data_IF_956251432994
#
_entry.id   IF_956251432994
#
_cell.length_a   1.000
_cell.length_b   1.000
_cell.length_c   1.000
_cell.angle_alpha   90.00
_cell.angle_beta   90.00
_cell.angle_gamma   90.00
#
_symmetry.space_group_name_H-M   'P 1'
#
loop_
_entity.id
_entity.type
_entity.pdbx_description
1 polymer ?
#
# COMPACT_ATOMS: atom_id res chain seq x y z
N UNK A 1 -16.20 5.97 3.90
CA UNK A 1 -15.46 7.45 4.75
C UNK A 1 -14.26 6.72 4.76
N UNK A 2 -13.14 7.68 5.27
CA UNK A 2 -11.72 6.54 5.35
C UNK A 2 -11.70 6.78 7.20
N UNK A 3 -11.42 5.62 7.33
CA UNK A 3 -11.10 5.07 8.97
C UNK A 3 -10.00 6.11 9.65
N UNK A 4 -10.52 6.37 11.05
CA UNK A 4 -9.73 7.58 11.51
C UNK A 4 -8.68 6.72 12.35
N UNK A 5 -8.60 5.12 12.84
CA UNK A 5 -8.15 4.58 13.75
C UNK A 5 -8.20 3.00 12.88
N UNK A 6 -7.02 2.39 12.97
CA UNK A 6 -7.04 0.88 12.10
C UNK A 6 -7.91 -0.19 12.47
N UNK A 7 -8.30 -0.20 13.71
CA UNK A 7 -9.17 -1.32 14.07
C UNK A 7 -10.89 -0.76 13.40
N UNK A 8 -10.77 0.46 13.00
CA UNK A 8 -11.86 1.24 11.97
C UNK A 8 -12.58 0.19 10.68
N UNK A 9 -10.48 0.33 9.62
CA UNK A 9 -11.20 -0.36 8.49
C UNK A 9 -11.58 -1.65 7.90
N UNK A 10 -12.89 -1.71 8.02
CA UNK A 10 -13.15 -3.30 7.31
C UNK A 10 -13.08 -3.25 6.07
N UNK A 11 -12.63 -2.37 5.41
CA UNK A 11 -12.89 -2.47 3.51
C UNK A 11 -11.33 -1.69 3.44
N UNK A 12 -10.75 -2.17 2.28
CA UNK A 12 -9.80 -1.59 1.88
C UNK A 12 -9.39 -0.33 1.26
N UNK A 13 -11.18 0.47 0.77
CA UNK A 13 -11.21 1.70 0.43
C UNK A 13 -11.34 2.46 1.87
N UNK A 14 -11.58 2.04 3.05
CA UNK A 14 -11.49 2.67 4.17
C UNK A 14 -9.92 2.83 4.98
N UNK A 15 -8.84 2.82 4.60
CA UNK A 15 -7.57 2.79 4.67
C UNK A 15 -7.20 4.26 3.88
N UNK A 16 -6.76 5.38 4.73
CA UNK A 16 -6.09 6.26 4.25
C UNK A 16 -5.27 5.77 2.83
N UNK A 17 -5.37 7.08 2.10
CA UNK A 17 -4.30 6.45 0.46
C UNK A 17 -5.04 5.80 -0.55
N UNK A 18 -5.62 4.91 0.03
CA UNK A 18 -6.54 3.67 -0.92
C UNK A 18 -7.70 4.18 -1.32
N UNK A 19 -7.56 3.98 -2.86
CA UNK A 19 -8.71 3.97 -3.48
C UNK A 19 -9.31 2.92 -3.95
N UNK A 20 -10.64 2.95 -4.69
CA UNK A 20 -11.18 1.37 -5.52
C UNK A 20 -9.54 0.67 -6.74
N UNK A 21 -9.49 1.53 -7.20
CA UNK A 21 -8.29 1.03 -8.16
C UNK A 21 -7.03 0.49 -7.55
N UNK A 22 -6.35 0.88 -6.28
CA UNK A 22 -5.53 0.08 -5.50
C UNK A 22 -6.06 -0.57 -4.54
N UNK A 23 -7.44 -1.01 -3.98
CA UNK A 23 -8.29 -2.27 -3.66
C UNK A 23 -8.33 -2.88 -4.56
N UNK A 24 -8.50 -3.13 -5.97
CA UNK A 24 -8.42 -4.08 -7.09
C UNK A 24 -7.40 -4.76 -6.83
N UNK A 25 -6.30 -3.91 -7.38
CA UNK A 25 -5.20 -3.99 -7.17
C UNK A 25 -4.51 -5.09 -6.11
N UNK A 26 -4.57 -4.58 -5.18
CA UNK A 26 -5.08 -5.51 -3.78
C UNK A 26 -5.40 -7.13 -3.69
N UNK A 27 -6.14 -6.67 -4.10
CA UNK A 27 -7.58 -8.05 -4.18
C UNK A 27 -6.58 -8.76 -5.52
N UNK A 28 -6.45 -8.11 -6.59
CA UNK A 28 -5.81 -9.36 -7.45
C UNK A 28 -4.51 -10.01 -7.01
N UNK A 29 -3.22 -9.61 -6.15
CA UNK A 29 -2.69 -10.06 -5.39
C UNK A 29 -3.25 -11.01 -4.11
N UNK A 30 -4.52 -11.37 -3.65
CA UNK A 30 -5.22 -12.28 -2.57
C UNK A 30 -4.82 -11.23 -1.24
N UNK A 31 -4.93 -10.13 -1.39
CA UNK A 31 -4.82 -9.02 -0.34
C UNK A 31 -6.73 -8.75 -0.22
N UNK A 32 -7.63 -9.14 0.49
CA UNK A 32 -8.89 -9.13 0.15
C UNK A 32 -9.27 -7.82 1.61
N UNK A 33 -8.67 -7.59 2.92
CA UNK A 33 -8.83 -7.11 4.15
C UNK A 33 -7.97 -6.32 4.33
N UNK A 34 -7.67 -4.85 5.57
CA UNK A 34 -6.65 -4.13 5.91
C UNK A 34 -5.70 -5.02 6.77
N UNK A 35 -6.18 -5.91 7.47
CA UNK A 35 -5.56 -6.71 8.32
C UNK A 35 -4.53 -7.65 7.88
N UNK A 36 -4.82 -8.27 6.35
CA UNK A 36 -3.99 -9.15 5.93
C UNK A 36 -2.57 -8.32 5.12
N UNK A 37 -3.11 -6.53 4.58
CA UNK A 37 -2.18 -5.48 4.18
C UNK A 37 -1.17 -5.41 5.22
N UNK A 38 -1.43 -5.68 6.97
CA UNK A 38 -0.62 -5.19 7.85
C UNK A 38 -0.12 -6.43 7.88
N UNK A 39 -0.20 -7.37 7.23
CA UNK A 39 0.88 -8.79 7.63
C UNK A 39 2.03 -8.66 6.57
N UNK A 40 2.13 -7.81 5.70
CA UNK A 40 2.47 -7.93 4.29
C UNK A 40 4.02 -6.26 4.64
N UNK A 41 4.59 -6.91 3.80
CA UNK A 41 5.91 -5.20 3.21
C UNK A 41 5.08 -4.61 2.36
N UNK A 42 5.75 -3.34 2.37
CA UNK A 42 4.78 -2.45 1.01
C UNK A 42 5.26 -2.82 -0.25
N UNK A 43 6.62 -3.37 -0.25
CA UNK A 43 8.09 -3.33 -0.85
C UNK A 43 7.51 -4.94 -1.58
N UNK A 44 7.01 -6.26 -0.90
CA UNK A 44 6.49 -7.22 -1.43
C UNK A 44 5.49 -7.50 -1.88
N UNK A 45 4.46 -6.69 -1.79
CA UNK A 45 3.08 -6.36 -2.40
C UNK A 45 3.36 -6.00 -3.52
N UNK A 46 4.03 -4.45 -3.59
CA UNK A 46 4.40 -4.12 -5.14
C UNK A 46 4.84 -4.55 -6.04
N UNK A 47 6.17 -5.86 -5.43
CA UNK A 47 6.77 -6.63 -6.52
C UNK A 47 5.61 -7.57 -7.12
N UNK A 48 4.80 -8.11 -6.11
CA UNK A 48 3.47 -8.92 -6.09
C UNK A 48 2.78 -8.31 -7.50
N UNK A 49 2.01 -7.41 -7.54
CA UNK A 49 1.74 -6.36 -8.36
C UNK A 49 2.17 -6.39 -10.00
N UNK A 50 3.42 -5.95 -10.18
CA UNK A 50 4.08 -6.10 -11.25
C UNK A 50 3.98 -7.35 -12.01
N UNK A 51 4.18 -8.84 -11.22
CA UNK A 51 4.22 -9.92 -11.85
C UNK A 51 2.32 -10.06 -12.31
N UNK A 52 1.42 -9.75 -11.29
CA UNK A 52 0.20 -10.00 -11.79
C UNK A 52 -0.27 -8.79 -13.02
N UNK A 53 0.36 -7.88 -13.10
CA UNK A 53 0.17 -6.63 -13.89
C UNK A 53 0.99 -6.96 -15.28
N UNK A 54 1.67 -7.88 -15.56
CA UNK A 54 2.85 -8.26 -16.17
C UNK A 54 3.59 -6.83 -16.84
N UNK A 55 3.58 -5.82 -16.10
CA UNK A 55 4.43 -4.30 -15.96
C UNK A 55 4.46 -3.95 -14.56
N UNK A 56 5.81 -3.40 -14.86
CA UNK A 56 5.89 -2.74 -13.30
C UNK A 56 4.72 -1.47 -13.30
N UNK A 57 4.01 -1.52 -11.78
CA UNK A 57 3.43 -0.35 -11.85
C UNK A 57 3.84 1.24 -11.55
N UNK A 58 3.39 1.88 -11.28
CA UNK A 58 3.84 3.48 -11.41
C UNK A 58 4.65 3.12 -9.74
N UNK A 59 5.57 4.31 -9.57
CA UNK A 59 6.13 4.02 -8.46
C UNK A 59 5.38 4.59 -7.10
N UNK A 60 4.82 5.52 -7.37
CA UNK A 60 3.67 6.14 -6.67
C UNK A 60 2.50 5.28 -5.81
N UNK A 61 2.19 3.74 -6.72
CA UNK A 61 1.75 2.72 -5.84
C UNK A 61 2.76 1.94 -4.96
N UNK A 62 3.60 2.25 -4.69
CA UNK A 62 4.73 1.99 -3.96
C UNK A 62 4.60 2.65 -2.41
N UNK A 63 4.68 4.69 -2.71
CA UNK A 63 4.41 5.13 -1.87
C UNK A 63 3.26 5.66 -0.98
N UNK A 64 2.11 5.04 -1.84
CA UNK A 64 0.72 4.95 -0.98
C UNK A 64 0.76 3.54 -0.71
N UNK A 65 1.46 2.48 -0.78
CA UNK A 65 1.06 1.43 0.19
C UNK A 65 1.91 1.49 1.39
N UNK A 66 3.24 2.22 1.61
CA UNK A 66 4.13 2.82 2.57
C UNK A 66 3.23 3.55 3.25
N UNK A 67 2.33 4.83 3.10
CA UNK A 67 1.44 5.36 3.72
C UNK A 67 0.03 4.26 4.25
N UNK A 68 -0.12 4.08 3.55
CA UNK A 68 -1.41 2.63 4.41
C UNK A 68 -0.64 2.05 5.45
N UNK A 69 0.34 1.41 5.17
CA UNK A 69 1.27 0.89 6.03
C UNK A 69 1.59 1.15 7.03
N UNK A 70 1.70 2.55 7.21
CA UNK A 70 2.37 3.43 8.17
C UNK A 70 1.32 3.84 9.22
N UNK A 71 0.12 3.69 8.50
CA UNK A 71 -1.77 4.03 9.14
C UNK A 71 -1.73 2.56 9.85
N UNK A 72 -1.65 1.51 9.05
CA UNK A 72 -1.80 0.59 9.69
C UNK A 72 -1.22 -0.04 11.33
N UNK A 73 -0.03 0.86 11.24
CA UNK A 73 1.34 0.54 12.26
C UNK A 73 0.93 1.48 13.64
N UNK A 74 1.20 2.90 13.02
CA UNK A 74 0.96 3.94 13.89
C UNK A 74 -0.14 4.71 14.12
N UNK A 75 -1.73 4.34 13.78
CA UNK A 75 -3.00 4.81 13.73
C UNK A 75 -2.68 6.32 12.64
N UNK A 76 -1.64 7.02 12.74
CA UNK A 76 -1.74 8.22 11.62
C UNK A 76 -1.94 8.34 10.35
N UNK A 77 -2.56 9.09 10.29
CA UNK A 77 -2.97 9.20 8.53
C UNK A 77 -1.39 9.87 8.25
N UNK A 78 -1.16 9.90 7.26
CA UNK A 78 -0.67 10.94 6.26
C UNK A 78 -0.26 10.26 4.68
N UNK A 79 -0.33 11.67 4.18
CA UNK A 79 -0.89 11.61 2.57
C UNK A 79 0.97 11.01 2.20
N UNK A 80 0.59 10.27 1.46
CA UNK A 80 1.31 9.07 0.28
C UNK A 80 2.45 10.18 -0.35
N UNK A 81 2.75 11.24 -0.52
CA UNK A 81 3.64 11.83 -1.31
C UNK A 81 5.14 12.12 0.11
N UNK A 82 5.08 11.93 1.19
CA UNK A 82 6.16 11.94 1.98
C UNK A 82 6.78 10.58 2.50
N UNK A 83 6.10 10.08 1.57
CA UNK A 83 6.66 8.35 1.67
C UNK A 83 7.93 8.62 0.55
N UNK A 84 7.63 9.39 -0.32
CA UNK A 84 8.17 9.54 -2.10
C UNK A 84 9.59 9.29 -1.48
N UNK A 85 10.32 9.22 -0.65
CA UNK A 85 11.97 9.22 -0.34
C UNK A 85 12.76 8.26 -0.04
N UNK A 86 11.52 7.47 0.89
CA UNK A 86 11.88 6.22 1.31
C UNK A 86 11.42 5.23 0.03
N UNK A 87 10.28 5.30 -0.70
CA UNK A 87 9.77 4.46 -1.35
C UNK A 87 11.10 4.63 -2.97
N UNK A 88 11.63 5.69 -3.01
CA UNK A 88 12.58 5.58 -4.00
C UNK A 88 13.90 5.24 -3.76
N UNK A 89 14.13 5.09 -2.62
CA UNK A 89 15.27 3.80 -1.88
C UNK A 89 15.05 2.93 -1.95
N UNK A 90 13.70 2.26 -1.64
CA UNK A 90 13.65 0.80 -1.92
C UNK A 90 13.64 0.15 -2.99
N UNK A 91 13.30 0.90 -3.86
CA UNK A 91 13.14 0.65 -5.15
C UNK A 91 14.56 0.45 -6.00
N UNK A 92 15.52 1.85 -5.97
CA UNK A 92 16.57 1.63 -6.20
C UNK A 92 17.17 0.30 -5.33
N UNK A 93 16.73 0.40 -4.22
CA UNK A 93 17.59 -0.88 -3.25
C UNK A 93 17.18 -2.36 -4.05
N UNK A 94 16.64 -2.55 -4.32
CA UNK A 94 15.66 -3.54 -5.10
C UNK A 94 15.96 -4.24 -6.80
N UNK A 95 16.34 -2.85 -7.22
CA UNK A 95 17.06 -3.02 -8.35
C UNK A 95 18.75 -3.37 -8.71
N UNK A 96 19.40 -3.69 -7.22
CA UNK A 96 20.99 -4.10 -7.15
C UNK A 96 20.45 -5.86 -7.20
#
# INVERSE_FOLDING_TARGET
>A
MKARRPEQARELEELPNIGRAIAADLRAVGIMEPLQLAEQTPLSVYLRLAAVMGKRPDPCVLYTLLAARHFLDSGEARPWWLFTAEGRRLLRDAER
#
